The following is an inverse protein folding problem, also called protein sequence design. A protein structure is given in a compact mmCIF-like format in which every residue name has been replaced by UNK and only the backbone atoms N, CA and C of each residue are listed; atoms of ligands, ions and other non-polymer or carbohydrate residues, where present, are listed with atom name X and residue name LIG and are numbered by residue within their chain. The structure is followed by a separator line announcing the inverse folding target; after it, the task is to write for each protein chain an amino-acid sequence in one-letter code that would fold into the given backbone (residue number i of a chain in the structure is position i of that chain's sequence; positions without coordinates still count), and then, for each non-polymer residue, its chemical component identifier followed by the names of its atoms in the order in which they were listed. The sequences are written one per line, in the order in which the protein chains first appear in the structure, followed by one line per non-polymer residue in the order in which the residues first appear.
data_IF_239283287460
#
_entry.id   IF_239283287460
#
_cell.length_a   1.000
_cell.length_b   1.000
_cell.length_c   1.000
_cell.angle_alpha   90.00
_cell.angle_beta   90.00
_cell.angle_gamma   90.00
#
_symmetry.space_group_name_H-M   'P 1'
#
loop_
_entity.id
_entity.type
_entity.pdbx_description
1 polymer ?
#
# COMPACT_ATOMS: atom_id res chain seq x y z
N UNK A 1 -20.09 -99.11 7.74
CA UNK A 1 -19.90 -98.90 6.07
C UNK A 1 -20.20 -97.12 6.85
N UNK A 2 -19.48 -96.34 6.69
CA UNK A 2 -20.15 -94.70 6.91
C UNK A 2 -19.66 -93.97 5.85
N UNK A 3 -20.18 -93.57 5.14
CA UNK A 3 -20.31 -92.27 3.54
C UNK A 3 -20.11 -91.40 4.46
N UNK A 4 -18.65 -90.24 4.21
CA UNK A 4 -18.78 -89.43 4.24
C UNK A 4 -19.03 -88.64 3.61
N UNK A 5 -19.86 -87.48 3.10
CA UNK A 5 -20.59 -86.46 2.05
C UNK A 5 -19.67 -85.23 2.47
N UNK A 6 -18.91 -85.22 0.95
CA UNK A 6 -18.09 -83.70 1.32
C UNK A 6 -18.93 -82.69 1.05
N UNK A 7 -19.09 -81.70 1.44
CA UNK A 7 -20.29 -80.47 1.28
C UNK A 7 -18.51 -79.35 0.81
N UNK A 8 -19.21 -78.77 -0.93
CA UNK A 8 -18.06 -77.77 -1.08
C UNK A 8 -18.49 -76.54 -0.84
N UNK A 9 -17.94 -75.59 -0.03
CA UNK A 9 -18.04 -74.78 -0.01
C UNK A 9 -17.53 -73.91 -1.00
N UNK A 10 -18.41 -72.96 -1.60
CA UNK A 10 -17.57 -72.06 -2.69
C UNK A 10 -18.02 -70.87 -1.79
N UNK A 11 -16.42 -70.44 -2.45
CA UNK A 11 -16.06 -69.01 -1.45
C UNK A 11 -16.73 -67.85 -2.70
N UNK A 12 -17.08 -67.16 -2.50
CA UNK A 12 -17.57 -65.76 -3.46
C UNK A 12 -17.02 -64.47 -3.06
N UNK A 13 -16.23 -64.55 -3.94
CA UNK A 13 -15.02 -63.22 -3.60
C UNK A 13 -15.72 -61.62 -4.21
N UNK A 14 -16.18 -61.46 -3.60
CA UNK A 14 -16.65 -60.21 -3.82
C UNK A 14 -15.49 -59.22 -4.41
N UNK A 15 -15.30 -58.76 -5.94
CA UNK A 15 -14.72 -57.57 -5.85
C UNK A 15 -14.80 -56.05 -5.37
N UNK A 16 -14.42 -56.07 -4.24
CA UNK A 16 -14.64 -54.57 -4.41
C UNK A 16 -14.11 -53.92 -4.94
N UNK A 17 -14.77 -52.45 -5.75
CA UNK A 17 -14.03 -51.64 -6.82
C UNK A 17 -13.75 -50.30 -5.75
N UNK A 18 -12.35 -50.20 -5.94
CA UNK A 18 -12.02 -49.33 -5.12
C UNK A 18 -12.14 -48.33 -6.52
N UNK A 19 -12.59 -47.42 -5.89
CA UNK A 19 -13.26 -46.10 -6.70
C UNK A 19 -11.74 -45.22 -6.92
N UNK A 20 -10.92 -45.16 -7.94
CA UNK A 20 -10.19 -43.76 -8.10
C UNK A 20 -10.50 -42.45 -7.71
N UNK A 21 -10.52 -41.72 -6.75
CA UNK A 21 -10.53 -40.38 -6.93
C UNK A 21 -9.75 -39.93 -7.64
N UNK A 22 -10.06 -39.52 -8.59
CA UNK A 22 -9.45 -38.41 -9.55
C UNK A 22 -9.00 -37.35 -8.84
N UNK A 23 -8.08 -37.17 -8.17
CA UNK A 23 -7.60 -36.13 -7.71
C UNK A 23 -7.43 -34.72 -8.82
N UNK A 24 -8.66 -34.16 -9.08
CA UNK A 24 -8.68 -32.83 -10.07
C UNK A 24 -7.51 -31.88 -9.47
N UNK A 25 -6.43 -32.46 -9.60
CA UNK A 25 -5.11 -31.10 -9.30
C UNK A 25 -5.12 -30.23 -10.28
N UNK A 26 -5.86 -29.59 -10.30
CA UNK A 26 -5.90 -27.89 -11.39
C UNK A 26 -5.05 -27.21 -10.74
N UNK A 27 -4.05 -27.54 -11.28
CA UNK A 27 -2.40 -26.57 -10.68
C UNK A 27 -3.21 -25.12 -10.60
N UNK A 28 -2.85 -24.73 -8.75
CA UNK A 28 -3.67 -23.29 -8.81
C UNK A 28 -2.69 -22.33 -9.26
N UNK A 29 -2.68 -21.33 -10.38
CA UNK A 29 -1.57 -20.72 -11.05
C UNK A 29 -1.07 -20.24 -9.79
N UNK A 30 0.36 -20.06 -9.73
CA UNK A 30 1.10 -19.14 -8.96
C UNK A 30 0.63 -18.04 -8.80
N UNK A 31 0.18 -17.02 -7.58
CA UNK A 31 0.26 -15.67 -7.80
C UNK A 31 0.83 -15.00 -8.06
N UNK A 32 0.40 -13.92 -9.13
CA UNK A 32 1.19 -13.02 -9.77
C UNK A 32 1.73 -12.44 -8.70
N UNK A 33 3.33 -11.83 -8.59
CA UNK A 33 3.74 -11.15 -7.94
C UNK A 33 4.84 -10.30 -8.62
N UNK A 34 4.93 -9.17 -7.78
CA UNK A 34 6.27 -8.48 -8.36
C UNK A 34 7.30 -8.73 -8.40
N UNK A 35 8.19 -9.03 -9.62
CA UNK A 35 9.61 -9.37 -9.84
C UNK A 35 10.99 -8.24 -10.06
N UNK A 36 12.36 -8.58 -10.51
CA UNK A 36 12.89 -7.58 -10.03
C UNK A 36 12.98 -7.30 -11.85
N UNK A 37 12.54 -7.63 -12.85
CA UNK A 37 12.13 -7.59 -14.06
C UNK A 37 11.39 -6.79 -14.17
N UNK A 38 9.71 -7.22 -13.61
CA UNK A 38 8.96 -6.12 -13.67
C UNK A 38 8.72 -4.58 -13.08
N UNK A 39 9.65 -4.68 -11.51
CA UNK A 39 10.10 -3.58 -11.54
C UNK A 39 10.81 -2.74 -12.19
N UNK A 40 11.73 -3.64 -12.88
CA UNK A 40 13.09 -2.24 -13.81
C UNK A 40 12.32 -1.96 -14.93
N UNK A 41 11.34 -2.82 -15.48
CA UNK A 41 10.88 -2.01 -16.67
C UNK A 41 9.59 -1.00 -16.34
N UNK A 42 9.46 -0.38 -15.14
CA UNK A 42 8.40 0.43 -14.89
C UNK A 42 9.25 1.95 -14.60
N UNK A 43 8.58 3.03 -15.26
CA UNK A 43 8.41 4.54 -15.15
C UNK A 43 8.18 5.11 -14.31
N UNK A 44 8.16 6.23 -14.04
CA UNK A 44 7.92 7.06 -12.32
C UNK A 44 6.29 7.13 -13.01
N UNK A 45 6.32 7.74 -14.23
CA UNK A 45 4.96 7.77 -14.79
C UNK A 45 3.50 6.72 -14.70
N UNK A 46 4.55 5.22 -15.33
CA UNK A 46 3.35 3.78 -15.29
C UNK A 46 3.55 3.84 -13.61
N UNK A 47 3.97 3.90 -13.15
CA UNK A 47 3.83 3.56 -11.81
C UNK A 47 2.92 4.32 -10.79
N UNK A 48 2.65 5.78 -11.75
CA UNK A 48 2.02 6.58 -10.98
C UNK A 48 0.53 6.24 -11.29
N UNK A 49 0.08 5.61 -12.64
CA UNK A 49 -1.32 5.17 -13.71
C UNK A 49 -1.52 3.80 -13.10
N UNK A 50 -0.37 3.26 -12.37
CA UNK A 50 -0.89 1.96 -11.40
C UNK A 50 -1.81 2.18 -10.32
N UNK A 51 -1.49 3.44 -9.54
CA UNK A 51 -1.93 3.30 -8.38
C UNK A 51 -3.20 4.50 -8.73
N UNK A 52 -3.57 5.12 -9.94
CA UNK A 52 -4.48 5.53 -9.99
C UNK A 52 -5.29 4.96 -10.60
N UNK A 53 -5.21 3.44 -11.89
CA UNK A 53 -6.22 2.57 -11.85
C UNK A 53 -6.70 1.81 -10.59
N UNK A 54 -5.51 1.45 -9.63
CA UNK A 54 -5.83 0.98 -8.70
C UNK A 54 -6.99 1.52 -7.66
N UNK A 55 -6.96 2.95 -7.37
CA UNK A 55 -7.72 3.55 -6.93
C UNK A 55 -8.99 3.73 -7.70
N UNK A 56 -9.34 3.89 -8.89
CA UNK A 56 -10.48 3.70 -9.68
C UNK A 56 -11.02 2.58 -9.43
N UNK A 57 -10.48 1.44 -9.54
CA UNK A 57 -11.25 0.00 -8.97
C UNK A 57 -11.93 0.12 -7.76
N UNK A 58 -11.31 0.71 -6.87
CA UNK A 58 -11.51 0.75 -5.13
C UNK A 58 -12.95 1.50 -5.13
N UNK A 59 -13.37 2.81 -6.00
CA UNK A 59 -14.01 3.27 -5.59
C UNK A 59 -15.50 2.43 -6.57
N UNK A 60 -15.23 2.06 -7.30
CA UNK A 60 -15.92 1.64 -8.48
C UNK A 60 -16.16 -0.57 -7.94
N UNK A 61 -15.67 -0.07 -7.02
CA UNK A 61 -15.99 -1.42 -6.16
C UNK A 61 -15.66 -3.07 -7.04
N UNK A 62 -14.76 -2.81 -7.60
CA UNK A 62 -14.05 -3.54 -9.14
C UNK A 62 -12.33 -4.07 -8.53
N UNK A 63 -12.30 -4.06 -7.39
CA UNK A 63 -10.87 -4.51 -6.98
C UNK A 63 -10.46 -6.16 -7.10
N UNK A 64 -9.56 -6.27 -8.07
CA UNK A 64 -8.74 -7.46 -8.20
C UNK A 64 -8.75 -8.67 -6.99
N UNK A 65 -9.55 -9.62 -7.13
CA UNK A 65 -9.30 -11.10 -6.43
C UNK A 65 -7.99 -11.54 -6.43
N UNK A 66 -7.32 -11.53 -5.14
CA UNK A 66 -6.22 -11.92 -4.71
C UNK A 66 -6.21 -13.08 -3.55
N UNK A 67 -5.77 -13.91 -3.86
CA UNK A 67 -5.30 -15.43 -2.96
C UNK A 67 -4.09 -14.80 -2.53
N UNK A 68 -4.29 -13.76 -0.78
CA UNK A 68 -3.53 -13.26 0.03
C UNK A 68 -2.52 -14.57 0.47
N UNK A 69 -3.03 -15.46 0.96
CA UNK A 69 -2.17 -16.83 1.62
C UNK A 69 -0.80 -17.18 0.92
N UNK A 70 -1.47 -17.47 -0.56
CA UNK A 70 -0.42 -17.96 -1.67
C UNK A 70 0.53 -16.97 -1.98
N UNK A 71 -0.12 -15.23 -1.48
CA UNK A 71 1.20 -14.01 -1.75
C UNK A 71 2.38 -14.45 -0.53
N UNK A 72 2.02 -14.70 0.50
CA UNK A 72 2.73 -14.62 1.47
C UNK A 72 4.54 -15.87 1.22
N UNK A 73 4.20 -16.73 0.77
CA UNK A 73 5.02 -17.32 0.31
C UNK A 73 5.80 -17.37 -0.51
N UNK A 74 5.34 -16.95 -2.16
CA UNK A 74 5.78 -16.26 -3.19
C UNK A 74 6.79 -14.99 -3.40
N UNK A 75 6.20 -14.08 -2.10
CA UNK A 75 7.34 -12.95 -1.82
C UNK A 75 8.41 -13.16 -0.49
N UNK A 76 8.50 -14.17 0.03
CA UNK A 76 9.07 -14.67 1.49
C UNK A 76 10.92 -14.80 0.58
N UNK A 77 11.02 -14.77 -0.36
CA UNK A 77 12.20 -14.43 -1.08
C UNK A 77 12.87 -13.24 -1.44
N UNK A 78 12.02 -12.43 -1.31
CA UNK A 78 12.32 -11.05 -1.82
C UNK A 78 11.24 -10.44 -2.31
N UNK A 79 11.40 -8.84 -2.02
CA UNK A 79 10.39 -8.00 -2.12
C UNK A 79 10.92 -7.02 -3.70
N UNK A 80 9.71 -6.36 -4.45
CA UNK A 80 10.14 -5.60 -5.83
C UNK A 80 9.02 -4.75 -5.76
N UNK A 81 8.87 -3.50 -4.45
CA UNK A 81 7.74 -2.84 -4.49
C UNK A 81 7.95 -1.74 -5.59
N UNK A 82 6.87 -1.33 -6.40
CA UNK A 82 7.00 -0.40 -7.53
C UNK A 82 7.14 1.53 -6.89
N UNK A 83 6.79 1.31 -5.79
CA UNK A 83 6.37 2.57 -5.40
C UNK A 83 6.43 2.67 -3.60
N UNK A 84 6.37 3.60 -3.16
CA UNK A 84 6.72 3.90 -1.51
C UNK A 84 5.87 5.42 -1.25
N UNK A 85 5.00 5.02 -0.30
CA UNK A 85 3.81 5.98 0.13
C UNK A 85 3.90 6.18 1.24
N UNK A 86 4.15 8.05 1.67
CA UNK A 86 3.99 8.26 2.81
C UNK A 86 2.76 8.80 3.20
N UNK A 87 2.09 8.12 3.92
CA UNK A 87 1.13 8.39 4.68
C UNK A 87 0.37 8.66 6.23
N UNK A 88 -0.47 9.14 6.45
CA UNK A 88 -0.99 9.33 7.64
C UNK A 88 -1.23 8.15 8.46
N UNK A 89 -1.26 7.65 9.56
CA UNK A 89 -1.22 6.39 10.51
C UNK A 89 -2.70 5.71 10.89
N UNK A 90 -3.49 7.15 10.40
CA UNK A 90 -4.83 7.20 10.04
C UNK A 90 -5.82 5.45 9.64
N UNK A 91 -6.33 4.74 10.58
CA UNK A 91 -7.15 3.64 10.30
C UNK A 91 -8.26 3.62 9.11
N UNK A 92 -8.55 4.84 8.76
CA UNK A 92 -9.05 4.88 7.68
C UNK A 92 -8.27 5.07 6.25
N UNK A 93 -6.95 4.87 6.55
CA UNK A 93 -6.30 5.08 4.77
C UNK A 93 -5.44 3.57 4.78
N UNK A 94 -5.63 2.86 4.61
CA UNK A 94 -5.43 1.44 4.31
C UNK A 94 -4.94 1.59 2.81
N UNK A 95 -3.33 2.06 2.96
CA UNK A 95 -2.50 2.43 1.20
C UNK A 95 -3.10 1.14 0.13
N UNK A 96 -2.63 0.31 0.52
CA UNK A 96 -2.85 -1.17 -0.17
C UNK A 96 -4.59 -1.32 -0.51
N UNK A 97 -4.92 -1.19 0.35
CA UNK A 97 -6.83 -1.57 0.00
C UNK A 97 -7.10 -0.32 -0.91
N UNK A 98 -6.56 1.09 -0.75
CA UNK A 98 -7.50 2.53 -1.88
C UNK A 98 -6.56 2.48 -2.92
N UNK A 99 -5.02 1.63 -2.87
CA UNK A 99 -4.87 1.70 -4.42
C UNK A 99 -4.70 0.42 -4.90
N UNK A 100 -5.72 -0.49 -4.43
CA UNK A 100 -5.84 -2.12 -4.79
C UNK A 100 -4.85 -2.88 -5.40
N UNK A 101 -3.46 -2.87 -4.13
CA UNK A 101 -1.94 -3.38 -4.50
C UNK A 101 -2.18 -5.17 -3.46
N UNK A 102 -1.27 -5.75 -3.88
CA UNK A 102 -1.03 -6.41 -3.16
C UNK A 102 -0.17 -6.88 -2.35
N UNK A 103 0.51 -7.73 -1.85
CA UNK A 103 1.60 -8.17 -0.36
C UNK A 103 3.12 -7.59 -1.18
N UNK A 104 3.81 -7.03 -1.52
CA UNK A 104 4.96 -6.84 -2.08
C UNK A 104 4.81 -5.84 -2.94
N UNK A 105 3.79 -5.00 -3.29
CA UNK A 105 3.58 -4.24 -4.92
C UNK A 105 3.86 -3.02 -3.96
N UNK A 106 3.82 -2.44 -2.59
CA UNK A 106 4.02 -1.67 -2.35
C UNK A 106 4.37 -0.98 -0.81
N UNK A 107 5.85 -0.34 -1.11
CA UNK A 107 5.78 0.34 0.67
C UNK A 107 5.02 1.23 1.25
N UNK A 108 4.53 0.87 2.50
CA UNK A 108 3.85 1.79 3.49
C UNK A 108 4.57 2.56 4.69
N UNK A 109 5.02 3.92 4.35
CA UNK A 109 5.29 4.68 5.61
C UNK A 109 4.09 5.29 6.51
N UNK A 110 4.21 5.23 7.35
CA UNK A 110 2.87 5.62 7.85
C UNK A 110 3.61 6.38 9.38
N UNK A 111 2.88 7.55 9.29
CA UNK A 111 3.41 8.86 10.81
C UNK A 111 2.11 9.80 10.33
N UNK A 112 1.73 10.12 11.69
CA UNK A 112 0.45 10.65 11.93
C UNK A 112 0.43 12.38 11.36
N UNK A 113 -0.01 12.47 9.89
CA UNK A 113 0.05 13.61 9.30
C UNK A 113 1.16 13.57 8.41
N UNK A 114 1.06 12.52 8.12
CA UNK A 114 2.32 12.06 6.78
C UNK A 114 3.71 13.38 6.85
N UNK A 115 3.95 13.84 7.93
CA UNK A 115 5.04 14.56 8.11
C UNK A 115 6.69 14.14 7.30
N UNK A 116 7.31 14.55 7.50
CA UNK A 116 8.88 14.10 7.13
C UNK A 116 9.72 14.31 8.44
N UNK A 117 10.30 13.70 8.52
CA UNK A 117 11.92 13.45 9.57
C UNK A 117 12.95 12.55 8.96
N UNK A 118 14.28 12.75 9.78
CA UNK A 118 15.14 11.62 9.39
C UNK A 118 14.77 10.06 9.21
N UNK A 119 13.90 9.60 9.87
CA UNK A 119 13.79 8.20 9.72
C UNK A 119 12.84 8.01 8.78
N UNK A 120 11.21 8.92 8.27
CA UNK A 120 10.83 8.79 6.88
C UNK A 120 11.79 8.93 5.74
N UNK A 121 12.72 10.14 5.85
CA UNK A 121 13.51 10.38 4.75
C UNK A 121 14.49 9.01 4.55
N UNK A 122 15.06 8.25 5.87
CA UNK A 122 16.28 7.43 5.23
C UNK A 122 15.41 6.16 4.65
N UNK A 123 14.08 5.82 5.28
CA UNK A 123 13.25 5.01 4.70
C UNK A 123 12.79 5.09 3.19
N UNK A 124 12.45 6.06 2.98
CA UNK A 124 12.39 6.53 1.31
C UNK A 124 14.07 6.49 1.16
N UNK A 125 14.74 6.81 0.85
CA UNK A 125 16.00 6.44 0.70
C UNK A 125 17.00 5.21 -0.04
N UNK A 126 16.04 4.67 1.25
CA UNK A 126 16.38 2.71 1.26
C UNK A 126 15.35 2.74 0.21
N UNK A 127 14.03 2.61 0.39
CA UNK A 127 12.97 2.25 -0.76
C UNK A 127 13.93 2.53 -2.59
N UNK A 128 14.22 3.76 -2.83
CA UNK A 128 14.64 4.64 -3.84
C UNK A 128 15.85 4.13 -4.51
N UNK A 129 16.55 4.07 -3.72
CA UNK A 129 18.20 3.74 -3.82
C UNK A 129 18.75 2.28 -3.39
N UNK A 130 17.97 1.63 -2.40
CA UNK A 130 18.23 0.24 -2.18
C UNK A 130 17.81 -0.61 -2.97
N UNK A 131 16.52 -0.63 -2.89
CA UNK A 131 15.30 -1.24 -3.32
C UNK A 131 14.79 -1.08 -4.52
N UNK A 132 14.85 0.37 -5.38
CA UNK A 132 14.94 0.37 -6.98
C UNK A 132 12.88 0.96 -6.90
N UNK A 133 12.36 1.37 -5.97
CA UNK A 133 11.09 1.55 -6.50
C UNK A 133 11.30 2.52 -7.27
N UNK A 134 10.08 3.52 -7.70
CA UNK A 134 10.03 4.20 -9.75
C UNK A 134 9.59 5.58 -8.78
N UNK A 135 8.87 5.43 -7.45
CA UNK A 135 7.60 6.18 -7.45
C UNK A 135 7.40 6.90 -5.64
N UNK A 136 7.33 8.10 -5.23
CA UNK A 136 7.35 8.20 -4.31
C UNK A 136 5.96 9.13 -4.45
N UNK A 137 5.23 8.60 -3.08
CA UNK A 137 3.86 9.31 -3.38
C UNK A 137 3.97 9.96 -1.81
N UNK A 138 3.35 11.16 -1.58
CA UNK A 138 2.97 11.47 -0.24
C UNK A 138 1.52 12.13 -0.26
N UNK A 139 0.76 11.29 0.75
CA UNK A 139 -0.56 10.92 0.44
C UNK A 139 -1.37 11.83 1.81
N UNK A 140 -1.75 12.83 1.91
CA UNK A 140 -2.78 13.24 2.88
C UNK A 140 -4.23 12.97 2.90
N UNK A 141 -4.87 13.27 3.92
CA UNK A 141 -6.57 13.13 3.48
C UNK A 141 -7.41 14.04 4.34
N UNK A 142 -8.67 13.33 4.18
CA UNK A 142 -9.60 14.92 4.72
C UNK A 142 -9.87 14.13 5.93
N UNK A 143 -10.40 14.92 6.81
CA UNK A 143 -10.61 14.83 7.85
C UNK A 143 -9.69 14.70 9.01
N UNK A 144 -8.10 15.27 8.92
CA UNK A 144 -6.79 14.33 9.72
C UNK A 144 -7.02 14.74 10.83
N UNK A 145 -6.77 14.16 11.49
CA UNK A 145 -6.94 14.49 13.23
C UNK A 145 -5.39 15.47 13.69
N UNK A 146 -4.31 14.68 12.89
CA UNK A 146 -3.45 15.76 13.27
C UNK A 146 -3.28 17.24 12.70
N UNK A 147 -3.78 17.52 11.53
CA UNK A 147 -4.03 18.70 11.20
C UNK A 147 -4.91 19.30 11.88
N UNK A 148 -5.81 18.87 12.00
CA UNK A 148 -7.09 19.78 13.34
C UNK A 148 -6.18 20.13 14.40
N UNK A 149 -5.36 18.94 15.11
CA UNK A 149 -4.18 19.07 16.35
C UNK A 149 -3.39 20.11 16.40
N UNK A 150 -2.72 20.41 15.18
CA UNK A 150 -1.92 21.50 14.55
C UNK A 150 -2.70 22.94 14.49
N UNK A 151 -4.05 22.67 14.00
CA UNK A 151 -4.74 23.99 13.99
C UNK A 151 -5.37 24.42 15.13
N UNK A 152 -5.52 23.40 16.18
CA UNK A 152 -5.91 24.17 17.16
C UNK A 152 -4.61 24.49 18.21
N UNK A 153 -3.41 24.29 18.32
CA UNK A 153 -2.22 24.17 18.79
C UNK A 153 -2.22 23.43 19.90
N UNK A 154 -3.00 22.14 19.69
CA UNK A 154 -2.95 20.78 20.66
C UNK A 154 -1.49 20.74 21.28
N UNK A 155 -1.29 20.84 22.26
CA UNK A 155 -0.43 20.10 23.52
C UNK A 155 -0.72 18.76 23.95
N UNK A 156 0.44 17.73 23.75
CA UNK A 156 0.06 16.85 24.44
C UNK A 156 1.87 15.62 24.19
N UNK A 157 2.61 15.49 25.69
CA UNK A 157 3.82 15.13 25.27
C UNK A 157 4.53 15.33 24.06
N UNK A 158 4.99 14.24 23.45
CA UNK A 158 5.46 14.21 21.97
C UNK A 158 5.07 14.30 20.58
N UNK A 159 3.62 14.70 21.45
CA UNK A 159 2.75 14.76 19.80
C UNK A 159 3.21 16.53 19.57
N UNK A 160 3.22 17.19 20.59
CA UNK A 160 3.71 18.77 20.71
C UNK A 160 4.69 18.83 19.79
N UNK A 161 5.51 17.69 19.65
CA UNK A 161 6.72 18.05 18.85
C UNK A 161 6.32 17.81 17.45
N UNK A 162 5.48 16.45 16.88
CA UNK A 162 4.92 16.27 16.19
C UNK A 162 4.18 17.60 15.15
N UNK A 163 2.90 17.66 15.72
CA UNK A 163 2.58 18.75 15.07
C UNK A 163 3.04 19.82 14.87
N UNK A 164 3.84 20.47 15.80
CA UNK A 164 5.17 22.22 15.48
C UNK A 164 5.51 21.37 13.91
N UNK A 165 5.82 20.56 13.21
CA UNK A 165 5.82 20.10 11.63
C UNK A 165 5.27 20.15 11.24
N UNK A 166 3.37 20.21 11.31
CA UNK A 166 2.54 20.32 10.03
C UNK A 166 2.26 22.21 10.30
N UNK A 167 2.68 23.11 11.30
CA UNK A 167 1.98 24.24 11.45
C UNK A 167 2.94 25.00 10.96
N UNK A 168 4.13 25.14 9.99
CA UNK A 168 3.68 25.89 8.60
C UNK A 168 3.05 25.75 7.39
N UNK A 169 2.49 24.92 7.40
CA UNK A 169 1.10 24.66 6.62
C UNK A 169 0.20 25.48 6.94
N UNK A 170 -0.83 25.11 8.50
CA UNK A 170 -1.26 25.68 8.99
C UNK A 170 -1.09 27.04 8.78
N UNK A 171 0.19 27.70 8.88
CA UNK A 171 0.57 29.20 8.57
C UNK A 171 0.24 30.03 7.30
N UNK A 172 0.77 29.09 6.18
CA UNK A 172 0.50 29.14 4.78
C UNK A 172 -1.03 29.36 4.19
N UNK A 173 -1.69 28.57 5.02
CA UNK A 173 -3.23 28.18 4.74
C UNK A 173 -3.85 29.73 5.17
N UNK A 174 -3.58 30.14 5.83
CA UNK A 174 -4.00 31.96 6.51
C UNK A 174 -5.34 31.08 7.50
N UNK A 175 -6.03 31.96 7.96
CA UNK A 175 -7.15 31.92 9.31
C UNK A 175 -8.15 31.04 8.78
N UNK A 176 -8.22 30.24 9.56
CA UNK A 176 -9.44 29.12 9.88
C UNK A 176 -9.64 28.63 11.44
N UNK A 177 -10.42 27.53 11.33
CA UNK A 177 -10.58 26.56 12.45
C UNK A 177 -10.68 25.19 11.82
N UNK A 178 -10.14 24.29 13.49
CA UNK A 178 -10.46 23.02 13.06
C UNK A 178 -12.01 22.21 13.06
N UNK A 179 -12.75 22.96 12.85
CA UNK A 179 -14.14 23.00 12.60
C UNK A 179 -14.75 22.70 11.32
N UNK A 180 -13.60 23.64 10.68
CA UNK A 180 -14.44 23.63 9.25
C UNK A 180 -13.66 22.92 8.07
N UNK A 181 -14.30 21.74 8.15
CA UNK A 181 -13.73 20.62 6.99
C UNK A 181 -13.13 21.24 5.67
N UNK A 182 -13.45 22.30 5.13
CA UNK A 182 -12.87 22.39 4.07
C UNK A 182 -11.38 23.73 4.51
N UNK A 183 -11.47 24.24 4.97
CA UNK A 183 -10.24 24.72 5.61
C UNK A 183 -9.04 23.40 6.40
N UNK A 184 -9.49 22.96 7.29
CA UNK A 184 -8.73 21.53 7.53
C UNK A 184 -8.32 20.74 6.02
N UNK A 185 -9.20 20.69 5.07
CA UNK A 185 -8.41 20.06 3.79
C UNK A 185 -7.74 20.90 3.22
N UNK A 186 -7.75 21.97 3.38
CA UNK A 186 -6.51 22.98 2.42
C UNK A 186 -5.18 22.99 2.98
N UNK A 187 -5.20 22.66 4.44
CA UNK A 187 -4.06 22.63 5.42
C UNK A 187 -3.62 21.87 5.32
N UNK A 188 -4.87 20.52 5.11
CA UNK A 188 -3.43 18.53 4.70
C UNK A 188 -2.64 18.75 3.37
N UNK A 189 -3.84 19.92 2.26
CA UNK A 189 -3.10 20.02 0.84
C UNK A 189 -1.40 20.94 0.94
N UNK A 190 -1.73 21.74 2.18
CA UNK A 190 -0.31 22.27 2.07
C UNK A 190 0.56 21.50 3.20
N UNK A 191 0.46 20.84 4.02
CA UNK A 191 1.29 19.74 4.46
C UNK A 191 1.67 18.61 3.37
N UNK A 192 1.06 18.40 2.30
CA UNK A 192 1.43 17.42 1.91
C UNK A 192 2.50 18.09 0.53
N UNK A 193 2.16 19.11 0.28
CA UNK A 193 3.18 20.06 -0.60
C UNK A 193 4.27 20.53 0.43
N UNK A 194 4.59 20.89 1.19
CA UNK A 194 5.85 21.02 2.20
C UNK A 194 6.53 19.34 2.84
N UNK A 195 5.85 18.57 2.90
CA UNK A 195 6.29 17.32 3.00
C UNK A 195 7.01 16.84 1.52
N UNK A 196 6.58 17.09 0.57
CA UNK A 196 7.34 16.67 -0.84
C UNK A 196 8.36 18.02 -0.98
N UNK A 197 8.68 19.40 -0.92
CA UNK A 197 9.24 20.33 -0.46
C UNK A 197 10.74 19.63 0.63
N UNK A 198 10.15 19.21 1.42
CA UNK A 198 11.39 19.18 2.81
C UNK A 198 11.72 17.31 2.46
N UNK A 199 11.17 16.13 1.29
CA UNK A 199 12.24 15.38 0.55
C UNK A 199 12.98 16.15 -0.53
N UNK A 200 12.82 17.07 -1.26
CA UNK A 200 13.47 17.45 -2.31
C UNK A 200 14.60 18.06 -1.15
N UNK A 201 14.50 18.64 -0.41
CA UNK A 201 15.44 19.92 0.44
C UNK A 201 16.58 19.02 1.19
N UNK A 202 15.57 17.59 1.55
CA UNK A 202 16.40 17.24 2.81
C UNK A 202 17.39 16.34 2.20
N UNK A 203 17.12 15.32 1.34
CA UNK A 203 17.52 14.20 0.81
C UNK A 203 18.48 14.29 -0.25
N UNK A 204 19.91 14.70 -0.37
CA UNK A 204 20.44 14.87 -1.83
C UNK A 204 20.45 13.54 -2.38
N UNK A 205 20.23 12.35 -1.83
CA UNK A 205 19.75 11.33 -2.68
C UNK A 205 18.95 11.31 -3.62
N UNK A 206 17.55 11.24 -2.62
CA UNK A 206 16.36 11.36 -3.73
C UNK A 206 16.12 12.55 -4.36
N UNK A 207 16.94 13.69 -3.90
CA UNK A 207 16.99 14.94 -5.09
C UNK A 207 17.58 14.02 -6.40
N UNK A 208 18.90 13.93 -6.25
CA UNK A 208 19.86 13.55 -7.90
C UNK A 208 19.02 12.36 -8.51
N UNK A 209 18.08 11.25 -7.92
CA UNK A 209 17.24 10.41 -8.32
C UNK A 209 15.84 11.51 -9.14
N UNK A 210 15.71 12.01 -8.85
CA UNK A 210 14.38 13.33 -9.15
C UNK A 210 14.96 14.07 -10.38
N UNK A 211 15.98 14.73 -10.14
CA UNK A 211 16.75 15.31 -11.41
C UNK A 211 17.17 14.62 -12.27
N UNK A 212 17.70 13.40 -12.03
CA UNK A 212 17.47 12.74 -13.18
C UNK A 212 16.52 11.67 -13.82
N UNK A 213 15.33 11.99 -13.35
CA UNK A 213 13.92 11.62 -13.60
C UNK A 213 14.10 9.83 -13.45
N UNK A 214 14.61 9.21 -12.52
CA UNK A 214 14.75 7.86 -12.65
C UNK A 214 13.97 7.49 -11.28
N UNK A 215 13.41 8.14 -10.52
CA UNK A 215 12.32 8.30 -9.57
C UNK A 215 11.11 9.66 -9.93
N UNK A 216 10.06 9.63 -9.62
CA UNK A 216 8.87 10.29 -9.40
C UNK A 216 8.86 10.98 -8.23
N UNK A 217 8.49 11.95 -7.47
CA UNK A 217 7.49 12.54 -6.27
C UNK A 217 6.44 13.29 -6.49
N UNK A 218 4.91 12.94 -6.67
CA UNK A 218 3.72 13.11 -6.26
C UNK A 218 3.34 13.61 -5.08
N UNK A 219 1.94 14.37 -4.66
CA UNK A 219 1.21 14.62 -3.85
C UNK A 219 0.09 14.32 -4.36
N UNK A 220 -0.73 13.57 -3.04
CA UNK A 220 -1.81 13.06 -3.49
C UNK A 220 -2.90 13.29 -2.02
N UNK A 221 -4.09 13.92 -2.40
CA UNK A 221 -5.26 13.57 -1.00
C UNK A 221 -6.30 12.81 -1.48
N UNK A 222 -6.74 11.59 -0.24
CA UNK A 222 -7.36 11.09 0.10
C UNK A 222 -8.83 11.42 0.87
N UNK A 223 -10.04 11.43 0.08
CA UNK A 223 -10.98 11.40 0.63
C UNK A 223 -11.55 10.39 1.44
N UNK A 224 -11.92 10.71 2.60
CA UNK A 224 -12.30 9.45 3.58
C UNK A 224 -13.78 8.96 3.50
N UNK A 225 -14.40 10.13 2.79
CA UNK A 225 -15.67 9.64 2.84
C UNK A 225 -16.37 8.88 1.53
N UNK A 226 -15.53 9.40 0.48
CA UNK A 226 -15.61 8.61 -0.95
C UNK A 226 -14.37 7.34 -1.39
N UNK A 227 -13.49 7.83 -0.72
CA UNK A 227 -12.08 6.38 -1.02
C UNK A 227 -11.48 6.87 -2.50
N UNK A 228 -12.18 8.19 -3.02
CA UNK A 228 -11.11 8.92 -4.29
C UNK A 228 -9.75 9.38 -3.42
N UNK A 229 -8.86 9.12 -4.26
CA UNK A 229 -7.60 9.54 -4.63
C UNK A 229 -7.76 10.77 -5.85
N UNK A 230 -7.33 11.68 -5.38
CA UNK A 230 -7.10 12.79 -6.58
C UNK A 230 -5.84 13.56 -6.31
N UNK A 231 -4.68 13.08 -7.01
CA UNK A 231 -3.73 13.37 -7.58
C UNK A 231 -3.07 15.13 -7.85
N UNK A 232 -1.97 15.61 -6.64
CA UNK A 232 -1.92 17.08 -6.59
C UNK A 232 -1.17 17.34 -8.35
N UNK A 233 -1.33 18.65 -8.55
CA UNK A 233 -0.96 19.18 -10.09
C UNK A 233 1.08 19.30 -8.83
N UNK A 234 2.22 19.44 -10.09
CA UNK A 234 3.41 19.87 -10.18
C UNK A 234 3.42 21.17 -9.74
#
# INVERSE_FOLDING_TARGET
MFTIRLVAFALVVSASAIGQTSTDTTAKKAPAVQTAESQAALTPASALEKLKKGNTRFVEKNMRSRDWQAKVPATAAGQYPFTAILACMDSRNPIEIIFDQGIGDVFGIRIAGNIVNDDELGSMEYATKVVGVKLLVVLGHTSCGAVKGAIDDAKLGNLTGLLAKIRPAVSVSGPGTSKDDAYVTKVAQANVSQAMKEIREKSPTIKAQLDAGTVGLVGAMYDVSTGKVTFLPD
#
